data_IF_507307382836
#
_entry.id   IF_507307382836
#
_cell.length_a   1.000
_cell.length_b   1.000
_cell.length_c   1.000
_cell.angle_alpha   90.00
_cell.angle_beta   90.00
_cell.angle_gamma   90.00
#
_symmetry.space_group_name_H-M   'P 1'
#
loop_
_entity.id
_entity.type
_entity.pdbx_description
1 polymer ?
#
# COMPACT_ATOMS: atom_id res chain seq x y z
N UNK A 1 -35.25 14.80 -39.30
CA UNK A 1 -33.23 14.73 -38.92
C UNK A 1 -33.31 13.65 -37.56
N UNK A 2 -32.91 12.68 -37.69
CA UNK A 2 -32.61 11.70 -36.42
C UNK A 2 -31.36 11.71 -36.12
N UNK A 3 -30.91 11.62 -34.57
CA UNK A 3 -29.81 11.56 -34.44
C UNK A 3 -29.23 10.30 -33.28
N UNK A 4 -28.64 8.95 -34.31
CA UNK A 4 -28.48 8.07 -33.65
C UNK A 4 -26.98 8.71 -32.38
N UNK A 5 -27.85 8.06 -31.24
CA UNK A 5 -26.77 8.25 -30.29
C UNK A 5 -26.44 7.18 -29.71
N UNK A 6 -25.14 7.33 -29.09
CA UNK A 6 -24.41 5.93 -28.31
C UNK A 6 -24.26 6.80 -27.11
N UNK A 7 -23.99 5.82 -25.85
CA UNK A 7 -23.25 6.14 -24.68
C UNK A 7 -21.98 5.46 -24.17
N UNK A 8 -21.26 6.93 -23.88
CA UNK A 8 -20.06 6.15 -23.11
C UNK A 8 -19.74 6.49 -22.06
N UNK A 9 -19.09 5.40 -21.09
CA UNK A 9 -18.96 5.48 -19.71
C UNK A 9 -17.35 6.54 -20.12
N UNK A 10 -17.23 7.29 -18.93
CA UNK A 10 -16.12 7.86 -18.68
C UNK A 10 -15.30 8.08 -17.15
N UNK A 11 -14.06 7.19 -16.80
CA UNK A 11 -14.14 7.47 -15.50
C UNK A 11 -13.09 8.41 -15.32
N UNK A 12 -13.55 9.60 -14.44
CA UNK A 12 -12.87 10.76 -14.15
C UNK A 12 -11.72 10.04 -13.21
N UNK A 13 -10.58 10.32 -13.27
CA UNK A 13 -9.62 10.34 -12.69
C UNK A 13 -9.38 11.45 -11.92
N UNK A 14 -9.50 11.43 -10.65
CA UNK A 14 -9.15 12.76 -9.41
C UNK A 14 -7.87 12.47 -8.48
N UNK A 15 -6.90 13.19 -8.81
CA UNK A 15 -6.09 13.13 -7.77
C UNK A 15 -6.46 13.25 -6.41
N UNK A 16 -6.33 11.97 -6.04
CA UNK A 16 -6.30 12.60 -4.49
C UNK A 16 -5.45 13.69 -3.51
N UNK A 17 -3.92 13.42 -4.07
CA UNK A 17 -3.24 14.28 -3.52
C UNK A 17 -2.72 13.61 -2.03
N UNK A 18 -1.79 14.27 -1.13
CA UNK A 18 -1.69 13.69 0.38
C UNK A 18 -2.47 14.18 0.86
N UNK A 19 -3.32 13.41 2.15
CA UNK A 19 -3.63 13.84 3.48
C UNK A 19 -2.41 13.35 4.28
N UNK A 20 -2.02 13.96 5.08
CA UNK A 20 -1.67 13.58 6.06
C UNK A 20 -1.59 14.08 7.80
N UNK A 21 -1.73 13.11 8.55
CA UNK A 21 -2.07 13.00 9.99
C UNK A 21 -1.38 12.35 10.89
N UNK A 22 -1.08 12.87 12.35
CA UNK A 22 -0.85 12.51 13.06
C UNK A 22 -1.52 11.62 14.36
N UNK A 23 -0.62 9.99 14.47
CA UNK A 23 -1.31 9.37 15.36
C UNK A 23 -0.65 8.98 16.57
N UNK A 24 -0.94 9.63 18.04
CA UNK A 24 -0.28 9.37 19.25
C UNK A 24 -0.86 8.34 20.48
N UNK A 25 -0.11 7.73 21.23
CA UNK A 25 -0.75 6.73 22.10
C UNK A 25 -0.16 6.18 23.17
N UNK A 26 -0.53 6.25 24.13
CA UNK A 26 0.18 6.06 25.89
C UNK A 26 0.29 4.16 25.30
N UNK A 27 1.52 3.69 25.69
CA UNK A 27 1.51 2.20 26.12
C UNK A 27 2.32 2.63 27.75
N UNK A 28 1.75 0.97 28.49
CA UNK A 28 1.89 0.50 29.40
C UNK A 28 3.34 -0.27 29.24
N UNK A 29 4.42 -0.22 29.95
CA UNK A 29 4.90 -1.69 29.72
C UNK A 29 4.34 -2.76 30.47
N UNK A 30 4.56 -3.92 30.39
CA UNK A 30 3.94 -5.75 30.57
C UNK A 30 3.99 -5.32 31.83
N UNK A 31 3.98 -6.19 32.98
CA UNK A 31 4.27 -6.87 34.24
C UNK A 31 5.41 -7.99 33.94
N UNK A 32 5.28 -8.28 33.34
CA UNK A 32 6.33 -9.87 32.90
C UNK A 32 7.32 -8.94 32.25
N UNK A 33 7.63 -7.84 31.33
CA UNK A 33 8.83 -7.27 31.02
C UNK A 33 9.92 -6.40 31.96
N UNK A 34 10.66 -6.60 31.83
CA UNK A 34 11.83 -5.51 32.70
C UNK A 34 11.39 -3.38 32.15
N UNK A 35 11.83 -3.15 32.86
CA UNK A 35 11.34 -1.43 32.98
C UNK A 35 12.31 -1.30 31.95
N UNK A 36 11.71 0.39 31.02
CA UNK A 36 12.27 1.02 30.11
C UNK A 36 13.55 1.85 30.72
N UNK A 37 14.59 1.57 29.85
CA UNK A 37 15.95 2.62 30.02
C UNK A 37 16.02 3.53 28.92
N UNK A 38 16.13 2.93 27.24
CA UNK A 38 16.26 3.63 26.59
C UNK A 38 15.67 2.49 25.57
N UNK A 39 15.02 3.69 24.07
CA UNK A 39 14.36 3.18 22.61
C UNK A 39 15.49 2.93 21.93
N UNK A 40 15.52 1.81 21.40
CA UNK A 40 16.35 1.48 20.29
C UNK A 40 15.61 1.51 19.00
N UNK A 41 14.35 1.19 18.52
CA UNK A 41 13.79 1.24 17.52
C UNK A 41 11.77 1.45 17.58
N UNK A 42 11.27 1.76 16.73
CA UNK A 42 10.22 2.39 16.73
C UNK A 42 10.50 1.76 15.26
N UNK A 43 8.56 0.51 15.41
CA UNK A 43 8.07 -0.07 14.33
C UNK A 43 6.89 0.13 13.87
N UNK A 44 6.09 -0.02 12.73
CA UNK A 44 4.55 -0.08 12.42
C UNK A 44 4.42 0.15 11.53
N UNK A 45 2.99 -0.10 11.07
CA UNK A 45 2.30 -0.16 10.37
C UNK A 45 0.61 0.17 10.09
N UNK A 46 0.62 0.70 9.02
CA UNK A 46 -0.95 0.92 9.15
C UNK A 46 -1.85 -0.30 8.43
N UNK A 47 -3.34 -0.07 8.86
CA UNK A 47 -4.27 -1.59 8.48
C UNK A 47 -5.44 -0.53 8.26
N UNK A 48 -5.80 0.09 6.76
CA UNK A 48 -7.04 0.50 6.52
C UNK A 48 -7.94 -0.85 6.45
N UNK A 49 -8.83 -0.83 7.40
CA UNK A 49 -10.16 -1.75 7.03
C UNK A 49 -11.07 -1.08 6.67
N UNK A 50 -11.52 -0.19 6.53
CA UNK A 50 -12.50 0.85 5.19
C UNK A 50 -12.69 1.60 5.15
N UNK A 51 -12.44 2.39 3.94
CA UNK A 51 -12.98 3.57 3.46
C UNK A 51 -14.28 3.42 2.74
N UNK A 52 -15.03 5.10 3.36
CA UNK A 52 -16.18 4.95 2.63
C UNK A 52 -16.04 6.67 2.23
N UNK A 53 -16.54 6.84 0.92
CA UNK A 53 -16.96 8.09 0.30
C UNK A 53 -18.26 8.59 0.94
N UNK A 54 -18.15 9.94 1.14
CA UNK A 54 -19.31 10.49 1.51
C UNK A 54 -19.55 11.82 0.58
N UNK A 55 -20.67 12.49 0.42
CA UNK A 55 -20.46 14.19 0.24
C UNK A 55 -19.58 14.82 0.92
N UNK A 56 -18.54 15.29 0.37
CA UNK A 56 -17.72 16.45 0.84
C UNK A 56 -16.54 15.90 1.43
N UNK A 57 -16.55 14.24 1.76
CA UNK A 57 -15.64 13.86 2.60
C UNK A 57 -15.43 12.23 2.44
N UNK A 58 -14.37 12.17 3.15
CA UNK A 58 -14.26 10.30 3.18
C UNK A 58 -13.49 10.02 4.34
N UNK A 59 -14.11 8.32 4.83
CA UNK A 59 -14.03 8.35 6.39
C UNK A 59 -13.44 6.73 6.03
N UNK A 60 -12.00 6.92 6.81
CA UNK A 60 -11.15 5.88 7.05
C UNK A 60 -11.22 5.64 8.24
N UNK A 61 -11.15 3.93 8.18
CA UNK A 61 -11.25 3.66 9.25
C UNK A 61 -10.01 2.18 9.34
N UNK A 62 -9.56 2.25 10.71
CA UNK A 62 -8.20 1.34 10.45
C UNK A 62 -7.52 0.83 12.02
N UNK A 63 -6.52 0.42 11.95
CA UNK A 63 -5.54 0.62 12.76
C UNK A 63 -3.96 0.62 12.92
N UNK A 64 -3.30 1.48 13.46
CA UNK A 64 -1.89 1.71 13.62
C UNK A 64 -1.75 0.80 14.24
N UNK A 65 -0.67 -0.17 14.00
CA UNK A 65 -0.06 -1.11 14.51
C UNK A 65 1.74 -0.66 15.03
N UNK A 66 1.80 -0.92 15.95
CA UNK A 66 3.04 -0.52 16.39
C UNK A 66 3.80 -1.52 17.74
N UNK A 67 5.48 -1.56 17.16
CA UNK A 67 6.27 -2.37 18.14
C UNK A 67 7.30 -1.27 18.02
N UNK A 68 7.54 -0.84 19.82
CA UNK A 68 8.73 -0.62 20.15
C UNK A 68 9.63 -1.22 20.72
N UNK A 69 10.89 -1.47 20.32
CA UNK A 69 12.08 -2.32 21.17
C UNK A 69 12.82 -0.88 22.08
N UNK A 70 13.44 -1.79 23.32
CA UNK A 70 14.10 -1.21 23.67
C UNK A 70 14.97 -1.75 24.74
N UNK A 71 15.90 -1.42 25.33
CA UNK A 71 16.74 -1.73 26.38
C UNK A 71 16.54 -1.57 27.62
N UNK A 72 16.20 -2.59 28.23
CA UNK A 72 15.92 -2.29 29.99
C UNK A 72 16.88 -1.68 30.92
N UNK A 73 16.11 -1.50 31.77
CA UNK A 73 17.10 -1.09 33.29
C UNK A 73 18.00 -1.87 34.23
N UNK A 74 18.22 -2.50 33.68
CA UNK A 74 19.40 -3.89 33.47
C UNK A 74 20.60 -3.58 32.69
N UNK A 75 20.71 -2.40 31.47
CA UNK A 75 20.70 -2.12 30.56
C UNK A 75 22.03 -3.07 29.72
N UNK A 76 20.97 -4.21 29.32
CA UNK A 76 21.89 -5.27 29.27
C UNK A 76 20.83 -6.48 28.00
N UNK A 77 19.48 -6.42 28.75
CA UNK A 77 18.14 -6.89 28.29
C UNK A 77 17.45 -6.12 27.22
N UNK A 78 17.51 -6.92 26.11
CA UNK A 78 16.42 -5.81 25.13
C UNK A 78 15.35 -6.45 24.83
N UNK A 79 14.21 -5.91 24.94
CA UNK A 79 12.71 -6.44 25.16
C UNK A 79 12.15 -5.51 24.23
N UNK A 80 10.41 -5.07 24.02
CA UNK A 80 9.82 -4.81 23.48
C UNK A 80 8.00 -4.55 23.93
N UNK A 81 7.55 -3.18 23.56
CA UNK A 81 6.07 -3.05 23.71
C UNK A 81 5.47 -2.92 22.31
N UNK A 82 4.85 -3.76 22.26
CA UNK A 82 3.62 -3.83 20.86
C UNK A 82 2.28 -3.58 21.24
N UNK A 83 1.92 -2.76 19.97
CA UNK A 83 0.25 -2.56 20.41
C UNK A 83 -0.67 -1.59 19.10
N UNK A 84 -1.84 -1.40 19.55
CA UNK A 84 -2.67 -1.24 18.09
C UNK A 84 -3.87 0.00 18.83
N UNK A 85 -3.27 1.06 17.83
CA UNK A 85 -4.12 2.32 18.08
C UNK A 85 -5.46 2.36 16.88
N UNK A 86 -6.21 2.31 17.04
CA UNK A 86 -7.57 2.59 16.41
C UNK A 86 -7.36 4.02 15.32
N UNK A 87 -7.50 3.85 14.10
CA UNK A 87 -7.89 5.17 13.26
C UNK A 87 -9.46 5.08 13.02
N UNK A 88 -9.66 6.27 13.09
CA UNK A 88 -11.24 6.98 13.20
C UNK A 88 -10.77 8.43 12.38
N UNK A 89 -10.42 8.87 10.72
CA UNK A 89 -10.21 10.00 10.19
C UNK A 89 -11.30 10.50 9.36
N UNK A 90 -11.52 11.26 9.13
CA UNK A 90 -12.16 11.83 8.71
C UNK A 90 -11.91 13.40 7.70
N UNK A 91 -11.44 12.95 6.39
CA UNK A 91 -10.77 13.52 5.38
C UNK A 91 -11.62 14.65 4.57
N UNK A 92 -12.01 16.08 4.90
CA UNK A 92 -12.66 16.92 4.11
C UNK A 92 -12.40 17.09 2.48
N UNK A 93 -12.92 16.83 1.83
CA UNK A 93 -12.58 17.21 0.22
C UNK A 93 -13.88 17.29 -0.65
N UNK A 94 -14.04 18.14 -0.69
CA UNK A 94 -15.02 19.13 -1.81
C UNK A 94 -15.85 18.27 -3.06
N UNK A 95 -14.50 18.16 -3.64
CA UNK A 95 -14.75 17.11 -4.79
C UNK A 95 -15.25 15.74 -4.87
N UNK A 96 -14.89 15.46 -3.42
CA UNK A 96 -16.01 13.80 -2.94
C UNK A 96 -17.47 13.84 -3.11
N UNK A 97 -17.68 12.73 -3.85
CA UNK A 97 -19.40 12.46 -3.84
C UNK A 97 -19.94 10.98 -3.45
N UNK A 98 -20.76 11.07 -2.70
CA UNK A 98 -21.29 9.49 -2.67
C UNK A 98 -20.68 8.56 -3.61
N UNK A 99 -20.31 7.00 -3.29
CA UNK A 99 -20.12 6.01 -3.99
C UNK A 99 -19.02 6.14 -5.05
N UNK A 100 -17.80 7.24 -5.18
CA UNK A 100 -16.84 7.10 -5.73
C UNK A 100 -15.86 5.87 -5.71
N UNK A 101 -15.29 5.39 -6.81
CA UNK A 101 -14.39 4.64 -6.34
C UNK A 101 -13.17 5.27 -5.96
N UNK A 102 -12.36 4.41 -5.67
CA UNK A 102 -10.78 4.63 -4.67
C UNK A 102 -9.76 3.45 -5.19
N UNK A 103 -8.41 4.12 -5.92
CA UNK A 103 -7.37 3.79 -4.94
C UNK A 103 -6.73 4.29 -4.32
N UNK A 104 -6.40 4.03 -2.85
CA UNK A 104 -5.98 4.98 -1.72
C UNK A 104 -5.24 3.68 -1.07
N UNK A 105 -4.00 4.39 -0.62
CA UNK A 105 -3.03 3.48 -0.27
C UNK A 105 -2.18 3.98 1.36
N UNK A 106 -1.76 3.77 2.07
CA UNK A 106 -1.31 4.38 3.49
C UNK A 106 -0.10 4.03 3.91
N UNK A 107 0.79 4.98 4.52
CA UNK A 107 2.08 4.42 5.03
C UNK A 107 2.27 5.58 5.91
N UNK A 108 3.35 4.63 7.06
CA UNK A 108 3.83 5.56 8.11
C UNK A 108 5.18 6.42 7.51
N UNK A 109 5.04 7.49 7.49
CA UNK A 109 6.45 8.51 7.08
C UNK A 109 7.27 8.40 8.45
N UNK A 110 6.81 9.13 9.51
CA UNK A 110 7.63 8.76 10.47
C UNK A 110 7.25 8.37 11.75
N UNK A 111 8.09 7.57 12.61
CA UNK A 111 7.38 7.18 14.04
C UNK A 111 8.34 7.24 15.38
N UNK A 112 7.88 7.96 15.83
CA UNK A 112 8.58 8.04 17.45
C UNK A 112 8.33 7.47 18.68
N UNK A 113 9.08 7.60 19.62
CA UNK A 113 8.64 7.33 21.05
C UNK A 113 9.35 7.90 21.78
N UNK A 114 8.95 8.16 23.84
CA UNK A 114 9.03 9.28 24.22
C UNK A 114 8.97 8.25 25.66
N UNK A 115 10.12 8.47 26.72
CA UNK A 115 9.88 7.49 27.44
C UNK A 115 8.92 8.31 28.52
N UNK A 116 7.58 8.21 29.29
CA UNK A 116 7.23 9.09 29.90
C UNK A 116 7.77 8.70 31.59
N UNK A 117 7.89 7.35 32.04
CA UNK A 117 8.35 7.12 32.76
C UNK A 117 8.86 5.26 32.99
N UNK A 118 9.48 4.73 33.93
CA UNK A 118 9.97 3.01 33.48
C UNK A 118 9.17 2.34 33.07
N UNK A 119 7.69 2.49 33.30
CA UNK A 119 6.72 1.66 33.00
C UNK A 119 5.50 2.45 31.92
N UNK A 120 6.35 3.10 31.10
CA UNK A 120 5.18 4.04 30.28
C UNK A 120 5.92 4.54 29.31
N UNK A 121 5.73 4.63 28.01
CA UNK A 121 5.70 5.03 26.97
C UNK A 121 4.87 5.80 26.12
N UNK A 122 5.36 6.56 24.94
CA UNK A 122 4.15 7.62 24.46
C UNK A 122 5.05 7.54 22.72
N UNK A 123 4.26 7.09 22.30
CA UNK A 123 4.36 6.56 20.42
C UNK A 123 3.64 7.66 19.77
N UNK A 124 4.32 8.44 19.07
CA UNK A 124 3.99 9.46 17.77
C UNK A 124 4.30 8.28 16.67
N UNK A 125 2.91 8.89 15.27
CA UNK A 125 3.29 8.23 14.14
C UNK A 125 3.24 9.04 13.11
N UNK A 126 3.61 9.77 12.07
CA UNK A 126 2.93 10.84 11.28
C UNK A 126 2.67 9.80 9.72
N UNK A 127 1.23 9.28 9.75
CA UNK A 127 1.01 8.71 8.88
C UNK A 127 -0.07 9.64 7.63
N UNK A 128 0.53 8.89 5.97
CA UNK A 128 -0.16 9.40 4.51
C UNK A 128 -0.98 8.41 4.73
N UNK A 129 -2.15 9.14 3.92
CA UNK A 129 -2.97 8.19 2.61
C UNK A 129 -2.53 9.32 0.94
N UNK A 130 -2.30 8.35 0.37
CA UNK A 130 -2.15 8.78 -1.19
C UNK A 130 -3.21 8.13 -1.86
N UNK A 131 -3.60 8.54 -3.20
CA UNK A 131 -3.56 7.77 -4.63
C UNK A 131 -4.64 8.62 -4.90
N UNK A 132 -5.63 7.68 -5.70
CA UNK A 132 -6.77 8.82 -6.89
C UNK A 132 -7.95 7.88 -6.59
N UNK A 133 -9.31 8.93 -6.65
CA UNK A 133 -10.42 9.05 -6.79
C UNK A 133 -10.90 8.77 -8.43
N UNK A 134 -12.14 7.54 -7.98
CA UNK A 134 -13.21 7.54 -9.42
C UNK A 134 -14.15 7.86 -10.02
N UNK A 135 -14.18 9.05 -10.61
CA UNK A 135 -16.23 9.38 -10.61
C UNK A 135 -16.44 9.10 -12.37
N UNK A 136 -17.58 8.13 -11.78
CA UNK A 136 -18.27 7.43 -12.96
C UNK A 136 -19.07 8.49 -14.01
N UNK A 137 -18.69 9.15 -15.20
CA UNK A 137 -19.52 9.76 -15.84
C UNK A 137 -20.05 8.91 -17.34
N UNK A 138 -21.43 9.65 -17.18
CA UNK A 138 -22.19 9.13 -18.31
C UNK A 138 -22.08 10.05 -19.39
N UNK A 139 -21.67 9.88 -20.63
CA UNK A 139 -21.75 11.16 -21.67
C UNK A 139 -22.66 10.25 -22.81
N UNK A 140 -23.27 11.11 -23.30
CA UNK A 140 -24.19 10.99 -24.27
C UNK A 140 -22.96 11.48 -25.92
N UNK A 141 -22.66 10.80 -26.48
CA UNK A 141 -22.11 10.96 -28.17
C UNK A 141 -22.89 10.90 -29.18
N UNK A 142 -22.89 11.48 -29.93
CA UNK A 142 -23.24 11.22 -32.01
C UNK A 142 -22.79 10.42 -32.42
N UNK A 143 -23.08 9.16 -32.56
CA UNK A 143 -22.20 8.48 -33.77
C UNK A 143 -22.75 8.30 -35.02
N UNK A 144 -23.97 9.22 -35.23
CA UNK A 144 -24.70 8.94 -36.58
C UNK A 144 -26.02 9.71 -36.83
N UNK A 145 -26.27 10.70 -38.05
CA UNK A 145 -27.41 11.15 -38.07
C UNK A 145 -28.03 10.48 -39.67
N UNK A 146 -29.76 9.95 -39.20
CA UNK A 146 -30.60 9.23 -40.05
C UNK A 146 -32.10 10.80 -40.67
N UNK A 147 -32.11 10.05 -41.45
CA UNK A 147 -33.60 10.66 -42.10
C UNK A 147 -33.00 12.13 -42.73
N UNK A 148 -31.91 11.97 -43.29
CA UNK A 148 -31.51 13.14 -44.36
C UNK A 148 -30.83 12.72 -45.06
N UNK A 149 -31.51 13.74 -46.80
CA UNK A 149 -31.12 12.93 -48.05
C UNK A 149 -29.83 14.12 -48.51
N UNK A 150 -29.09 13.60 -49.05
CA UNK A 150 -27.81 13.95 -49.45
C UNK A 150 -26.85 14.50 -48.18
N UNK A 151 -26.62 13.99 -47.14
CA UNK A 151 -26.12 14.45 -46.33
C UNK A 151 -24.46 13.35 -46.09
N UNK A 152 -23.11 13.97 -46.02
CA UNK A 152 -22.22 13.91 -46.11
C UNK A 152 -21.90 13.83 -44.50
N UNK A 153 -20.61 13.16 -44.07
CA UNK A 153 -20.54 12.68 -42.73
C UNK A 153 -19.30 12.48 -42.52
N UNK A 154 -18.67 13.18 -41.60
CA UNK A 154 -17.43 12.69 -41.28
C UNK A 154 -17.11 12.55 -39.75
N UNK A 155 -16.73 10.97 -39.96
CA UNK A 155 -16.70 10.16 -38.36
C UNK A 155 -15.04 10.11 -37.80
N UNK A 156 -14.84 10.29 -36.56
CA UNK A 156 -13.80 10.31 -35.76
C UNK A 156 -13.36 9.30 -34.94
N UNK A 157 -12.61 8.10 -35.15
CA UNK A 157 -12.73 7.32 -33.80
C UNK A 157 -11.77 7.99 -32.48
N UNK A 158 -12.42 7.55 -31.55
CA UNK A 158 -11.91 8.24 -30.02
C UNK A 158 -11.42 7.00 -29.49
N UNK A 159 -10.14 7.25 -28.74
CA UNK A 159 -9.62 5.68 -27.72
C UNK A 159 -9.56 6.56 -26.82
N UNK A 160 -9.56 5.64 -25.74
CA UNK A 160 -9.49 5.88 -24.15
C UNK A 160 -9.51 4.65 -23.48
N UNK A 161 -9.24 4.96 -22.30
CA UNK A 161 -9.38 3.34 -20.94
C UNK A 161 -10.84 4.14 -20.55
N UNK A 162 -11.54 2.71 -20.32
CA UNK A 162 -12.29 2.23 -19.51
C UNK A 162 -12.40 1.60 -18.67
N UNK A 163 -12.47 2.10 -16.90
CA UNK A 163 -12.23 0.90 -16.05
C UNK A 163 -13.40 0.18 -15.95
N UNK A 164 -13.02 -1.11 -16.14
CA UNK A 164 -13.95 -2.15 -16.19
C UNK A 164 -14.39 -2.88 -14.92
N UNK A 165 -13.44 -2.52 -14.12
CA UNK A 165 -13.87 -2.47 -12.27
C UNK A 165 -12.73 -2.44 -11.39
N UNK A 166 -13.24 -1.99 -10.08
CA UNK A 166 -12.64 -1.56 -9.03
C UNK A 166 -13.14 -2.94 -8.11
N UNK A 167 -12.16 -3.46 -7.38
CA UNK A 167 -12.60 -4.72 -6.41
C UNK A 167 -11.43 -4.99 -5.27
N UNK A 168 -12.10 -5.49 -4.27
CA UNK A 168 -11.48 -5.32 -2.93
C UNK A 168 -11.80 -7.45 -2.68
N UNK A 169 -10.81 -7.85 -2.48
CA UNK A 169 -10.90 -9.04 -1.40
C UNK A 169 -9.78 -9.83 -0.68
N UNK A 170 -9.96 -9.92 0.06
CA UNK A 170 -8.77 -10.56 1.20
C UNK A 170 -8.70 -12.14 1.67
N UNK A 171 -7.16 -12.39 1.87
CA UNK A 171 -7.25 -13.77 1.86
C UNK A 171 -6.27 -13.81 3.61
N UNK A 172 -6.54 -15.00 4.08
CA UNK A 172 -5.59 -15.34 5.13
C UNK A 172 -4.19 -16.16 4.85
N UNK A 173 -3.64 -15.68 5.23
CA UNK A 173 -2.15 -16.31 5.30
C UNK A 173 -1.60 -16.78 6.50
N UNK A 174 -1.18 -18.10 6.77
CA UNK A 174 -1.20 -18.88 7.74
C UNK A 174 0.05 -19.76 7.68
N UNK A 175 1.26 -19.85 8.45
CA UNK A 175 2.06 -20.62 8.52
C UNK A 175 2.44 -21.00 10.12
N UNK A 176 3.34 -22.21 10.48
CA UNK A 176 3.96 -22.38 11.35
C UNK A 176 5.75 -22.43 11.36
N UNK A 177 6.36 -21.25 11.78
CA UNK A 177 7.38 -21.58 11.73
C UNK A 177 8.00 -22.30 12.82
N UNK A 178 9.23 -23.16 12.84
CA UNK A 178 10.50 -23.86 13.81
C UNK A 178 11.23 -23.23 14.13
N UNK A 179 11.55 -23.09 14.84
CA UNK A 179 12.35 -21.57 15.25
C UNK A 179 13.70 -22.69 16.82
N UNK A 180 14.93 -22.99 16.28
CA UNK A 180 15.52 -23.62 17.20
C UNK A 180 15.61 -22.15 18.75
N UNK A 181 15.24 -22.72 19.82
CA UNK A 181 14.93 -22.10 20.72
C UNK A 181 16.35 -22.43 22.20
N UNK A 182 17.46 -23.15 21.92
CA UNK A 182 18.58 -23.11 22.22
C UNK A 182 19.04 -22.18 23.09
N UNK A 183 19.18 -21.13 22.16
CA UNK A 183 20.07 -19.44 22.77
C UNK A 183 18.49 -18.66 22.65
N UNK A 184 17.81 -18.87 22.37
CA UNK A 184 16.73 -18.01 22.13
C UNK A 184 15.66 -17.89 23.26
N UNK A 185 15.19 -16.72 24.11
CA UNK A 185 14.44 -16.31 25.04
C UNK A 185 12.75 -16.03 24.36
N UNK A 186 12.81 -15.30 23.53
CA UNK A 186 11.70 -14.76 23.28
C UNK A 186 12.00 -14.15 21.57
N UNK A 187 11.05 -13.57 21.09
CA UNK A 187 10.72 -12.78 19.79
C UNK A 187 10.57 -11.39 20.26
N UNK A 188 11.37 -10.26 19.50
CA UNK A 188 11.32 -9.24 20.01
C UNK A 188 10.46 -8.36 18.45
N UNK A 189 10.79 -8.46 17.33
CA UNK A 189 9.81 -8.31 16.64
C UNK A 189 10.41 -9.24 15.24
N UNK A 190 9.26 -8.97 14.00
CA UNK A 190 8.82 -9.40 13.24
C UNK A 190 8.52 -8.69 11.39
N UNK A 191 8.72 -7.59 11.75
CA UNK A 191 8.03 -6.58 10.62
C UNK A 191 7.98 -7.27 9.40
N UNK A 192 6.67 -7.23 9.82
CA UNK A 192 5.95 -8.00 8.43
C UNK A 192 5.57 -7.44 7.45
N UNK A 193 5.67 -7.96 5.78
CA UNK A 193 5.23 -6.81 4.54
C UNK A 193 5.07 -7.92 3.82
N UNK A 194 3.75 -7.39 3.10
CA UNK A 194 3.43 -7.95 1.81
C UNK A 194 3.47 -7.46 0.79
N UNK A 195 4.20 -8.44 -0.34
CA UNK A 195 4.51 -7.81 -1.43
C UNK A 195 3.81 -8.50 -2.48
N UNK A 196 3.57 -7.83 -3.88
CA UNK A 196 3.28 -8.49 -5.08
C UNK A 196 4.19 -9.37 -5.84
N UNK A 197 3.70 -10.19 -6.06
CA UNK A 197 5.64 -10.95 -7.05
C UNK A 197 4.86 -11.28 -8.56
N UNK A 198 3.38 -11.27 -8.91
CA UNK A 198 2.91 -11.30 -9.96
C UNK A 198 1.18 -10.81 -10.11
N UNK A 199 0.91 -10.79 -11.20
CA UNK A 199 -0.24 -10.38 -11.47
C UNK A 199 -1.23 -10.93 -13.23
N UNK A 200 -2.09 -11.09 -12.79
CA UNK A 200 -2.29 -11.18 -14.57
C UNK A 200 -4.20 -11.47 -14.44
N UNK A 201 -4.73 -10.96 -15.40
CA UNK A 201 -5.68 -10.96 -15.71
C UNK A 201 -6.45 -12.19 -16.09
N UNK A 202 -7.44 -12.70 -16.13
CA UNK A 202 -8.64 -13.80 -16.54
C UNK A 202 -9.57 -13.51 -16.57
N UNK A 203 -10.55 -14.50 -17.32
CA UNK A 203 -11.90 -14.35 -17.81
C UNK A 203 -12.88 -14.44 -15.64
N UNK A 204 -13.06 -12.92 -15.91
CA UNK A 204 -14.15 -12.14 -14.58
C UNK A 204 -13.24 -12.47 -13.16
N UNK A 205 -11.89 -12.23 -13.52
CA UNK A 205 -10.80 -12.38 -12.18
C UNK A 205 -10.01 -11.67 -12.53
N UNK A 206 -8.95 -11.15 -11.02
CA UNK A 206 -7.55 -11.09 -11.07
C UNK A 206 -6.82 -12.11 -10.49
N UNK A 207 -5.79 -12.73 -10.83
CA UNK A 207 -5.26 -13.68 -9.93
C UNK A 207 -3.56 -13.18 -9.36
N UNK A 208 -3.60 -12.86 -8.15
CA UNK A 208 -2.14 -12.27 -7.94
C UNK A 208 -1.68 -13.17 -7.10
N UNK A 209 -0.30 -13.42 -7.40
CA UNK A 209 0.65 -14.06 -6.56
C UNK A 209 1.71 -13.17 -5.76
N UNK A 210 1.21 -13.50 -4.39
CA UNK A 210 2.29 -12.67 -3.30
C UNK A 210 2.90 -13.40 -2.68
N UNK A 211 3.76 -12.57 -1.42
CA UNK A 211 4.78 -13.03 -0.43
C UNK A 211 4.37 -12.22 0.78
N UNK A 212 3.91 -12.63 2.22
CA UNK A 212 4.28 -12.40 3.46
C UNK A 212 5.75 -12.41 3.29
N UNK A 213 6.54 -11.24 3.84
CA UNK A 213 7.95 -11.83 3.91
C UNK A 213 8.12 -10.71 5.21
N UNK A 214 8.33 -11.51 6.27
CA UNK A 214 9.12 -11.46 7.73
C UNK A 214 10.33 -11.65 8.16
N UNK A 215 10.71 -10.70 9.20
CA UNK A 215 12.10 -10.52 9.39
C UNK A 215 12.38 -10.84 10.60
N UNK A 216 12.75 -11.96 11.24
CA UNK A 216 12.24 -12.20 12.91
C UNK A 216 13.66 -12.01 13.60
N UNK A 217 13.03 -10.75 14.52
CA UNK A 217 14.20 -10.74 15.47
C UNK A 217 13.80 -11.39 16.72
N UNK A 218 15.01 -11.26 17.66
CA UNK A 218 14.75 -12.94 18.75
C UNK A 218 15.90 -11.94 20.08
N UNK A 219 15.21 -12.15 21.13
CA UNK A 219 16.57 -11.93 22.28
C UNK A 219 17.03 -13.33 22.65
N UNK A 220 18.10 -12.96 22.85
CA UNK A 220 18.44 -14.51 23.91
C UNK A 220 18.47 -14.72 25.45
N UNK A 221 18.94 -15.85 25.74
CA UNK A 221 19.11 -16.03 27.18
C UNK A 221 19.89 -14.98 27.55
N UNK A 222 21.04 -14.44 27.44
CA UNK A 222 21.88 -13.56 27.48
C UNK A 222 21.38 -11.76 27.62
N UNK A 223 20.74 -11.74 27.04
CA UNK A 223 19.88 -10.47 26.27
C UNK A 223 20.08 -9.50 25.39
N UNK A 224 20.98 -10.44 24.30
CA UNK A 224 21.30 -9.86 23.25
C UNK A 224 20.07 -10.61 21.86
N UNK A 225 20.44 -9.46 20.98
CA UNK A 225 19.34 -9.14 19.80
C UNK A 225 19.88 -9.88 18.94
N UNK A 226 19.33 -11.24 18.35
CA UNK A 226 19.81 -11.52 17.00
C UNK A 226 18.98 -11.81 15.77
N UNK A 227 19.52 -11.88 14.71
CA UNK A 227 18.51 -12.05 13.73
C UNK A 227 18.41 -13.46 13.33
N UNK A 228 17.09 -13.43 13.27
CA UNK A 228 16.76 -15.37 12.39
C UNK A 228 17.00 -15.15 10.92
N UNK A 229 16.61 -16.44 10.42
CA UNK A 229 16.36 -17.10 8.40
C UNK A 229 14.95 -15.88 8.36
N UNK A 230 14.88 -15.09 7.61
CA UNK A 230 14.09 -14.61 7.04
C UNK A 230 13.11 -15.21 6.06
N UNK A 231 11.71 -15.14 6.51
CA UNK A 231 10.69 -15.88 5.96
C UNK A 231 9.75 -15.44 4.80
N UNK A 232 9.68 -15.83 3.80
CA UNK A 232 8.69 -15.87 2.65
C UNK A 232 7.93 -16.63 2.43
N UNK A 233 6.59 -16.37 2.98
CA UNK A 233 5.25 -17.16 3.39
C UNK A 233 4.78 -16.78 1.69
N UNK A 234 4.42 -17.67 0.79
CA UNK A 234 3.99 -17.06 -0.28
C UNK A 234 1.99 -17.40 -0.26
N UNK A 235 1.51 -16.77 -1.28
CA UNK A 235 0.38 -17.22 -1.57
C UNK A 235 -0.21 -16.43 -3.10
N UNK A 236 -1.60 -17.10 -3.03
CA UNK A 236 -2.57 -16.91 -4.01
C UNK A 236 -3.87 -16.32 -3.82
N UNK A 237 -3.80 -15.40 -4.89
CA UNK A 237 -5.09 -14.40 -4.39
C UNK A 237 -6.43 -14.25 -5.86
N UNK A 238 -7.66 -14.71 -5.67
CA UNK A 238 -7.99 -14.03 -6.11
C UNK A 238 -9.31 -12.89 -6.09
N UNK A 239 -9.27 -12.17 -6.90
CA UNK A 239 -10.18 -10.84 -7.03
C UNK A 239 -11.11 -11.59 -8.09
N UNK A 240 -12.56 -11.18 -8.03
CA UNK A 240 -14.35 -11.64 -8.53
C UNK A 240 -13.94 -10.07 -9.19
N UNK A 241 -13.69 -9.95 -10.60
CA UNK A 241 -14.17 -8.12 -11.20
C UNK A 241 -14.96 -9.07 -12.43
N UNK A 242 -16.29 -9.03 -11.95
CA UNK A 242 -17.05 -9.14 -13.47
C UNK A 242 -17.00 -8.39 -14.75
N UNK A 243 -16.62 -8.87 -15.78
CA UNK A 243 -16.86 -8.82 -17.56
C UNK A 243 -15.45 -8.32 -17.85
N UNK A 244 -14.14 -9.02 -16.58
CA UNK A 244 -12.60 -8.70 -17.54
C UNK A 244 -12.48 -10.05 -17.90
N UNK A 245 -11.18 -9.84 -18.86
CA UNK A 245 -10.60 -11.10 -19.53
C UNK A 245 -8.93 -10.60 -19.96
N UNK A 246 -8.82 -11.74 -20.53
CA UNK A 246 -7.36 -11.89 -20.99
C UNK A 246 -7.25 -10.26 -21.78
N UNK A 247 -6.00 -9.90 -21.74
CA UNK A 247 -5.25 -8.87 -22.78
C UNK A 247 -5.47 -7.37 -22.16
N UNK A 248 -6.58 -7.72 -20.95
CA UNK A 248 -6.98 -6.21 -20.12
C UNK A 248 -6.13 -5.38 -18.91
N UNK A 249 -5.95 -4.54 -18.65
CA UNK A 249 -4.46 -3.68 -18.46
C UNK A 249 -4.94 -3.46 -16.13
N UNK A 250 -4.17 -4.50 -15.28
CA UNK A 250 -4.48 -4.14 -13.83
C UNK A 250 -3.51 -3.25 -13.49
N UNK A 251 -3.88 -2.60 -12.20
CA UNK A 251 -3.33 -1.99 -11.20
C UNK A 251 -3.64 -2.62 -9.86
N UNK A 252 -2.70 -3.07 -9.11
CA UNK A 252 -2.86 -3.32 -7.70
C UNK A 252 -2.52 -3.08 -6.83
N UNK A 253 -3.07 -3.15 -5.94
CA UNK A 253 -2.87 -2.30 -4.18
C UNK A 253 -3.05 -3.64 -3.21
N UNK A 254 -1.71 -4.16 -2.79
CA UNK A 254 -1.58 -5.12 -1.61
C UNK A 254 -1.34 -4.57 -0.34
N UNK A 255 -1.82 -4.80 0.44
CA UNK A 255 -1.47 -4.30 1.77
C UNK A 255 -2.14 -5.39 3.00
N UNK A 256 -1.92 -5.43 4.48
CA UNK A 256 -2.28 -6.18 5.35
C UNK A 256 -3.39 -5.34 6.02
N UNK A 257 -4.22 -6.17 6.07
CA UNK A 257 -5.31 -5.75 6.75
C UNK A 257 -5.29 -5.99 8.24
N UNK A 258 -4.60 -7.46 9.04
CA UNK A 258 -4.46 -7.73 9.92
C UNK A 258 -3.06 -8.43 10.20
N UNK A 259 -2.47 -8.50 11.27
CA UNK A 259 -0.95 -9.30 11.30
C UNK A 259 -1.02 -9.70 13.08
N UNK A 260 -1.24 -11.12 13.64
CA UNK A 260 -1.08 -11.65 14.11
C UNK A 260 0.00 -12.96 14.72
N UNK A 261 0.53 -12.54 15.84
CA UNK A 261 1.75 -13.83 15.88
C UNK A 261 1.61 -14.47 17.10
N UNK A 262 2.23 -15.40 17.33
CA UNK A 262 2.26 -16.77 18.51
C UNK A 262 3.34 -17.48 18.66
N UNK A 263 4.18 -17.06 19.72
CA UNK A 263 5.47 -18.03 20.27
C UNK A 263 5.34 -19.08 21.15
N UNK A 264 5.50 -20.02 20.81
CA UNK A 264 5.54 -21.07 21.98
C UNK A 264 6.64 -22.29 22.10
N UNK A 265 7.69 -22.08 23.25
CA UNK A 265 8.39 -23.02 23.59
C UNK A 265 8.06 -24.20 24.08
N UNK A 266 8.85 -24.92 23.33
CA UNK A 266 8.84 -26.52 24.26
C UNK A 266 10.17 -27.01 24.97
N UNK A 267 10.07 -27.27 26.10
CA UNK A 267 11.52 -27.20 26.79
C UNK A 267 12.13 -28.08 26.40
N UNK A 268 11.32 -29.97 25.69
CA UNK A 268 11.56 -31.02 25.76
C UNK A 268 12.33 -31.08 24.41
N UNK A 269 12.55 -30.51 23.77
CA UNK A 269 12.87 -30.73 22.03
C UNK A 269 14.06 -28.90 22.01
N UNK A 270 14.01 -28.31 22.88
CA UNK A 270 14.67 -26.71 22.75
C UNK A 270 14.15 -26.27 21.06
N UNK A 271 12.65 -26.40 20.58
CA UNK A 271 12.40 -26.27 20.01
C UNK A 271 11.11 -25.04 19.96
N UNK A 272 11.13 -23.67 19.16
CA UNK A 272 9.93 -23.10 19.51
C UNK A 272 8.95 -23.19 17.94
N UNK A 273 8.15 -23.01 18.15
CA UNK A 273 6.87 -22.77 17.44
C UNK A 273 6.54 -21.37 16.99
N UNK A 274 6.70 -20.34 16.33
CA UNK A 274 6.40 -19.24 15.65
C UNK A 274 4.96 -19.42 14.51
N UNK A 275 3.98 -19.20 15.23
CA UNK A 275 2.68 -19.26 14.68
C UNK A 275 2.26 -17.61 13.84
N UNK A 276 1.82 -18.04 12.80
CA UNK A 276 1.79 -17.10 11.82
C UNK A 276 -0.08 -16.58 11.32
N UNK A 277 -0.67 -15.47 11.70
CA UNK A 277 -1.80 -15.44 11.26
C UNK A 277 -1.99 -14.11 10.11
N UNK A 278 -1.88 -13.66 8.98
CA UNK A 278 -2.08 -12.44 8.46
C UNK A 278 -3.03 -12.75 7.34
N UNK A 279 -3.90 -11.23 7.44
CA UNK A 279 -4.94 -11.16 6.52
C UNK A 279 -4.35 -9.74 5.69
N UNK A 280 -4.28 -10.25 4.32
CA UNK A 280 -3.49 -9.66 3.35
C UNK A 280 -5.17 -8.81 2.19
N UNK A 281 -5.08 -7.69 2.12
CA UNK A 281 -6.04 -6.89 1.53
C UNK A 281 -5.40 -6.96 0.33
N UNK A 282 -6.51 -7.38 -0.65
CA UNK A 282 -5.72 -6.73 -2.52
C UNK A 282 -7.03 -5.79 -2.53
N UNK A 283 -6.69 -4.52 -3.10
CA UNK A 283 -7.35 -4.10 -4.24
C UNK A 283 -7.30 -3.56 -5.76
N UNK A 284 -7.78 -4.30 -6.59
CA UNK A 284 -7.72 -4.13 -8.10
C UNK A 284 -8.21 -3.25 -8.68
N UNK A 285 -7.83 -2.38 -9.34
CA UNK A 285 -8.23 -1.81 -10.70
C UNK A 285 -8.17 -2.79 -12.01
N UNK A 286 -9.07 -2.67 -13.10
CA UNK A 286 -8.80 -3.01 -14.54
C UNK A 286 -9.01 -2.25 -15.12
N UNK A 287 -8.48 -2.19 -16.51
CA UNK A 287 -8.61 -1.21 -17.13
C UNK A 287 -8.58 -1.50 -18.67
N UNK A 288 -9.45 -1.68 -19.63
CA UNK A 288 -9.78 -1.76 -21.04
C UNK A 288 -9.04 -0.93 -22.04
N UNK A 289 -8.56 -1.07 -23.25
CA UNK A 289 -8.68 0.44 -24.43
C UNK A 289 -9.63 0.03 -25.24
N UNK A 290 -11.00 0.62 -24.78
CA UNK A 290 -12.41 0.85 -25.70
C UNK A 290 -11.64 2.29 -27.24
N UNK A 291 -12.42 1.65 -28.62
CA UNK A 291 -12.17 2.62 -29.53
C UNK A 291 -13.95 2.60 -29.81
N UNK A 292 -14.37 3.83 -29.42
CA UNK A 292 -15.85 4.16 -30.14
C UNK A 292 -15.73 5.29 -31.94
N UNK A 293 -16.29 5.04 -32.50
CA UNK A 293 -16.38 6.67 -33.80
C UNK A 293 -17.53 7.02 -33.05
N UNK A 294 -17.19 8.72 -33.10
CA UNK A 294 -17.98 9.90 -33.13
C UNK A 294 -18.13 10.73 -34.66
N UNK A 295 -19.52 10.87 -34.49
CA UNK A 295 -19.78 12.11 -35.96
C UNK A 295 -18.88 13.54 -35.10
N UNK A 296 -18.07 13.22 -36.18
CA UNK A 296 -17.43 14.56 -35.82
C UNK A 296 -17.70 16.24 -36.98
N UNK A 297 -18.40 15.58 -38.06
CA UNK A 297 -19.12 16.56 -38.89
C UNK A 297 -19.94 15.92 -39.49
N UNK A 298 -20.96 16.75 -40.14
CA UNK A 298 -22.11 16.32 -41.56
C UNK A 298 -22.79 17.63 -42.15
N UNK A 299 -22.20 17.60 -43.62
CA UNK A 299 -22.66 18.29 -44.09
C UNK A 299 -23.77 17.76 -45.35
N UNK A 300 -24.74 19.05 -45.52
CA UNK A 300 -26.00 18.52 -47.29
C UNK A 300 -26.08 20.00 -47.90
N UNK A 301 -26.03 19.81 -49.15
CA UNK A 301 -25.97 20.42 -49.98
C UNK A 301 -27.38 20.96 -49.96
N UNK A 302 -28.52 20.29 -49.63
CA UNK A 302 -29.71 20.74 -50.00
C UNK A 302 -30.43 21.34 -48.49
N UNK A 303 -29.30 21.18 -46.90
CA UNK A 303 -30.20 21.78 -45.96
C UNK A 303 -29.19 22.34 -45.24
N UNK A 304 -29.19 23.67 -44.45
CA UNK A 304 -28.33 24.02 -43.51
C UNK A 304 -28.61 22.91 -42.11
N UNK A 305 -27.42 22.64 -41.90
CA UNK A 305 -27.02 22.20 -40.54
C UNK A 305 -25.99 22.88 -39.66
N UNK A 306 -26.34 22.71 -38.59
CA UNK A 306 -25.85 23.45 -37.31
C UNK A 306 -25.18 22.56 -36.41
N UNK A 307 -24.05 22.53 -36.65
CA UNK A 307 -22.98 21.90 -35.70
C UNK A 307 -23.04 22.53 -34.27
N UNK A 308 -23.38 21.81 -33.00
CA UNK A 308 -22.79 22.53 -31.41
C UNK A 308 -21.82 21.05 -31.10
N UNK A 309 -20.61 21.86 -30.95
CA UNK A 309 -19.78 21.00 -30.35
C UNK A 309 -19.67 20.86 -28.51
N UNK A 310 -19.39 20.00 -27.84
CA UNK A 310 -19.33 19.93 -26.73
C UNK A 310 -17.87 19.17 -26.65
N UNK A 311 -16.98 19.66 -25.71
CA UNK A 311 -14.99 19.56 -25.33
C UNK A 311 -15.37 17.90 -24.41
N UNK A 312 -14.73 17.02 -24.26
CA UNK A 312 -15.01 15.70 -23.92
C UNK A 312 -13.85 15.51 -23.21
N UNK A 313 -13.15 15.41 -21.73
CA UNK A 313 -12.06 14.88 -21.07
C UNK A 313 -12.02 13.08 -21.30
N UNK A 314 -11.55 12.37 -21.65
CA UNK A 314 -11.12 11.00 -21.83
C UNK A 314 -9.81 11.29 -21.25
N UNK A 315 -9.70 9.62 -20.82
CA UNK A 315 -8.56 9.06 -20.05
C UNK A 315 -8.11 8.58 -20.87
N UNK A 316 -6.09 8.10 -21.12
CA UNK A 316 -5.89 7.21 -22.03
C UNK A 316 -4.20 7.37 -21.32
N UNK A 317 -4.02 5.89 -21.64
CA UNK A 317 -2.54 5.59 -20.87
C UNK A 317 -1.87 5.61 -22.01
N UNK A 318 -0.39 6.53 -21.99
CA UNK A 318 0.13 6.82 -22.96
C UNK A 318 1.36 5.40 -23.27
N UNK A 319 1.91 4.99 -21.69
CA UNK A 319 2.87 4.14 -21.89
C UNK A 319 2.65 3.90 -20.40
N UNK A 320 2.95 2.70 -20.59
CA UNK A 320 3.37 2.00 -18.97
C UNK A 320 4.78 1.13 -19.24
N UNK A 321 5.20 1.09 -18.15
CA UNK A 321 6.80 0.74 -18.06
C UNK A 321 7.02 -0.12 -16.77
N UNK A 322 7.80 -1.25 -16.26
CA UNK A 322 8.19 -1.31 -15.22
C UNK A 322 9.55 -1.32 -15.80
N UNK A 323 10.45 -1.34 -14.00
CA UNK A 323 12.07 -1.30 -14.37
C UNK A 323 12.12 -1.86 -12.92
N UNK A 324 13.00 -2.83 -12.83
CA UNK A 324 13.70 -2.80 -11.43
C UNK A 324 15.40 -2.89 -11.47
N UNK A 325 15.92 -1.76 -10.50
CA UNK A 325 17.16 -1.28 -10.82
C UNK A 325 17.62 -1.38 -9.75
N UNK A 326 18.84 -1.96 -9.58
CA UNK A 326 20.03 -2.06 -7.93
C UNK A 326 20.23 -0.74 -7.63
N UNK A 327 20.20 -0.35 -6.24
CA UNK A 327 21.06 0.66 -5.71
C UNK A 327 22.33 0.00 -5.31
N UNK A 328 23.47 0.66 -5.01
CA UNK A 328 24.48 -0.22 -4.12
C UNK A 328 24.99 1.33 -3.56
N UNK A 329 25.22 1.18 -2.60
CA UNK A 329 25.90 2.72 -1.93
C UNK A 329 26.90 1.91 -0.93
N UNK A 330 28.38 2.30 -0.72
CA UNK A 330 29.12 1.82 0.82
C UNK A 330 29.38 2.93 1.58
N UNK A 331 28.58 2.39 3.13
CA UNK A 331 28.83 2.76 3.96
C UNK A 331 29.90 2.93 5.01
N UNK A 332 30.28 4.19 5.67
CA UNK A 332 31.28 3.66 6.40
C UNK A 332 31.33 4.36 7.81
N UNK A 333 31.31 3.74 8.84
CA UNK A 333 31.44 3.77 10.32
C UNK A 333 32.96 5.19 10.41
N UNK A 334 32.08 6.38 10.91
CA UNK A 334 32.95 7.73 11.32
C UNK A 334 32.96 8.24 12.10
N UNK A 335 32.47 6.75 13.08
CA UNK A 335 32.59 6.92 14.39
C UNK A 335 33.70 6.30 15.28
N UNK A 336 34.61 6.77 15.31
CA UNK A 336 35.94 5.86 16.14
C UNK A 336 35.56 5.85 17.63
N UNK A 337 34.56 5.68 18.05
CA UNK A 337 34.35 5.77 19.57
C UNK A 337 33.54 4.34 19.50
N UNK A 338 33.15 3.96 18.44
CA UNK A 338 31.79 3.16 18.65
C UNK A 338 33.15 1.30 17.79
N UNK A 339 33.62 0.90 18.33
CA UNK A 339 33.78 -0.52 18.08
C UNK A 339 32.56 -1.59 17.74
N UNK A 340 32.75 -1.42 16.44
CA UNK A 340 31.26 -2.66 15.92
C UNK A 340 31.91 -4.14 16.15
N UNK A 341 31.29 -4.70 16.58
CA UNK A 341 31.72 -6.55 16.64
C UNK A 341 30.80 -6.93 15.23
N UNK A 342 29.36 -7.24 15.40
CA UNK A 342 28.81 -7.12 14.31
C UNK A 342 27.70 -6.66 14.20
N UNK A 343 27.13 -6.87 12.77
CA UNK A 343 26.27 -6.29 11.97
C UNK A 343 24.50 -7.10 12.56
N UNK A 344 24.09 -6.82 13.50
CA UNK A 344 23.24 -7.95 13.68
C UNK A 344 21.72 -7.95 12.56
N UNK A 345 21.51 -6.78 12.44
CA UNK A 345 20.75 -6.73 11.12
C UNK A 345 20.39 -5.21 10.81
N UNK A 346 19.84 -4.98 9.39
CA UNK A 346 20.00 -4.01 8.44
C UNK A 346 18.15 -3.87 8.02
N UNK A 347 17.67 -2.57 8.32
CA UNK A 347 16.67 -2.49 8.18
C UNK A 347 16.41 -1.51 6.70
N UNK A 348 15.64 -1.55 5.84
CA UNK A 348 15.67 -0.55 4.46
C UNK A 348 14.07 -0.22 4.84
N UNK A 349 14.04 0.78 4.78
CA UNK A 349 12.84 1.49 4.74
C UNK A 349 12.74 2.69 3.11
N UNK A 350 11.98 2.72 2.62
CA UNK A 350 11.59 3.29 1.37
C UNK A 350 10.33 4.61 1.34
N UNK A 351 10.57 5.73 1.44
CA UNK A 351 9.54 6.41 0.99
C UNK A 351 9.61 7.53 -0.14
N UNK A 352 8.51 7.57 -1.10
CA UNK A 352 8.59 8.31 -2.51
C UNK A 352 7.84 9.57 -1.79
N UNK A 353 8.76 10.69 -1.58
CA UNK A 353 8.62 11.69 -2.24
C UNK A 353 7.71 12.57 -2.98
N UNK A 354 8.27 12.35 -4.15
CA UNK A 354 7.62 13.16 -5.37
C UNK A 354 7.61 12.20 -6.73
N UNK A 355 6.82 11.99 -7.00
CA UNK A 355 6.68 11.90 -8.78
C UNK A 355 6.29 12.98 -9.82
N UNK A 356 6.65 12.98 -10.61
CA UNK A 356 6.69 13.94 -11.56
C UNK A 356 6.50 13.88 -13.06
N UNK A 357 6.19 14.64 -14.62
CA UNK A 357 7.07 14.37 -15.32
C UNK A 357 7.54 15.60 -16.10
N UNK A 358 9.02 15.60 -16.71
CA UNK A 358 9.82 16.47 -16.91
C UNK A 358 9.93 16.27 -18.33
N UNK A 359 9.46 16.83 -19.13
CA UNK A 359 9.59 16.46 -20.36
C UNK A 359 9.64 15.05 -21.17
N UNK A 360 10.40 14.32 -21.55
CA UNK A 360 9.94 13.11 -21.78
C UNK A 360 10.58 12.23 -20.07
N UNK A 361 10.65 12.42 -19.41
CA UNK A 361 10.82 11.70 -18.64
C UNK A 361 10.03 11.84 -17.12
N UNK A 362 9.39 10.60 -16.78
CA UNK A 362 9.20 10.48 -15.49
C UNK A 362 10.67 10.08 -14.61
N UNK A 363 9.98 11.32 -13.37
CA UNK A 363 10.99 11.39 -12.18
C UNK A 363 10.20 11.02 -11.20
N UNK A 364 10.61 9.77 -10.79
CA UNK A 364 10.81 9.49 -9.43
C UNK A 364 11.84 9.99 -8.44
N UNK A 365 11.50 10.09 -6.92
CA UNK A 365 12.31 11.25 -6.16
C UNK A 365 11.58 10.75 -4.55
N UNK A 366 13.03 9.69 -3.85
CA UNK A 366 12.37 8.96 -2.45
C UNK A 366 13.80 8.88 -1.85
N UNK A 367 13.73 8.66 -0.54
CA UNK A 367 14.83 8.07 0.49
C UNK A 367 14.59 6.91 0.70
N UNK A 368 16.03 6.44 0.18
CA UNK A 368 16.34 5.26 1.65
C UNK A 368 16.70 4.92 2.52
N UNK A 369 15.81 4.57 3.85
CA UNK A 369 16.52 4.77 4.98
C UNK A 369 17.31 3.22 5.44
N UNK A 370 18.09 3.52 5.69
CA UNK A 370 19.25 2.70 5.88
C UNK A 370 19.02 1.85 7.91
N UNK A 371 17.94 1.44 8.72
CA UNK A 371 18.41 1.35 10.33
C UNK A 371 19.76 0.13 10.27
N UNK A 372 20.73 0.55 11.22
CA UNK A 372 21.75 -0.78 10.90
C UNK A 372 21.34 -0.94 12.66
N UNK A 373 21.75 -1.96 13.34
CA UNK A 373 22.01 -2.60 14.41
C UNK A 373 23.16 -3.42 14.61
N UNK A 374 23.60 -2.61 15.27
CA UNK A 374 25.12 -2.97 15.29
C UNK A 374 24.93 -4.06 17.48
N UNK A 375 25.80 -4.89 17.47
CA UNK A 375 26.38 -5.39 18.33
C UNK A 375 27.75 -4.39 18.30
N UNK A 376 28.45 -4.04 20.17
CA UNK A 376 29.51 -3.49 20.28
C UNK A 376 29.98 -4.44 21.33
N UNK A 377 31.61 -4.41 20.96
CA UNK A 377 32.62 -4.97 21.50
C UNK A 377 32.24 -4.26 23.50
N UNK A 378 32.43 -4.84 24.16
CA UNK A 378 32.16 -4.69 25.68
C UNK A 378 33.67 -4.12 25.53
N UNK A 379 33.97 -2.90 26.22
CA UNK A 379 35.10 -2.65 26.58
C UNK A 379 35.84 -2.93 28.15
#
# INVERSE_FOLDING_TARGET
>A
MELIKDVIKVDNRIDFGKFQTFIEAEAVVPDKKLDVYEIVKTEGYISLKKIEMADGKILCRGSFNYNVIYIADDKNTISNVDGKVDINEVIEKDNVIQDMEYMLFSEVEHMDCTIMNERKIKVGALMNIRGSLFEKQRLDIVKDVAQVEGIQKHRKEICFQDIVGIEKAESSIRDTITINTEEIQSIISLNPCVKVKESRVTDNKVIIGGVLEINPLACTYEGELVELDRVGIEFTQFVEVPGVSDGMTEEVLLSMSDFNHIFKQNSESNTGLLEIDCMACCKVKVTDEVTREVLQDAYSPQKIIKFDHKPIQLNKTLRRSEETFMVREGIRNDNDDIQIKDIVSVCPTMSIENSYIEGNKSIIQGIIKLKFYLSQLKV
#
